data_IF_567171383451
#
_entry.id   IF_567171383451
#
_cell.length_a   1.000
_cell.length_b   1.000
_cell.length_c   1.000
_cell.angle_alpha   90.00
_cell.angle_beta   90.00
_cell.angle_gamma   90.00
#
_symmetry.space_group_name_H-M   'P 1'
#
loop_
_entity.id
_entity.type
_entity.pdbx_description
1 polymer ?
#
# COMPACT_ATOMS: atom_id res chain seq x y z
N UNK A 1 -2.77 -21.89 14.61
CA UNK A 1 -2.70 -21.77 16.24
C UNK A 1 -2.25 -20.84 16.84
N UNK A 2 -1.09 -20.45 16.82
CA UNK A 2 -0.01 -19.01 16.96
C UNK A 2 -0.34 -17.86 16.93
N UNK A 3 -1.26 -17.59 16.04
CA UNK A 3 -1.95 -16.50 15.40
C UNK A 3 -3.15 -16.17 16.78
N UNK A 4 -4.00 -17.20 17.14
CA UNK A 4 -5.10 -16.93 18.30
C UNK A 4 -4.05 -17.25 19.24
N UNK A 5 -2.88 -17.71 19.69
CA UNK A 5 -2.41 -17.35 21.28
C UNK A 5 -2.23 -15.59 21.28
N UNK A 6 -1.45 -15.24 19.82
CA UNK A 6 -1.27 -14.00 20.20
C UNK A 6 -2.26 -12.89 20.47
N UNK A 7 -3.23 -13.29 20.20
CA UNK A 7 -4.37 -12.17 19.67
C UNK A 7 -5.40 -12.16 20.87
N UNK A 8 -5.75 -13.33 22.13
CA UNK A 8 -6.23 -13.83 23.06
C UNK A 8 -7.71 -15.00 22.95
N UNK A 9 -7.14 -16.28 21.67
CA UNK A 9 -7.72 -17.26 21.18
C UNK A 9 -9.04 -16.87 20.01
N UNK A 10 -9.18 -18.07 19.19
CA UNK A 10 -9.84 -17.91 18.14
C UNK A 10 -11.02 -16.67 18.14
N UNK A 11 -11.87 -16.91 19.04
CA UNK A 11 -12.93 -15.91 19.16
C UNK A 11 -12.12 -14.59 19.10
N UNK A 12 -11.46 -14.22 19.14
CA UNK A 12 -10.89 -12.86 19.39
C UNK A 12 -9.87 -12.31 18.35
N UNK A 13 -9.30 -13.61 17.57
CA UNK A 13 -8.88 -13.55 16.09
C UNK A 13 -9.90 -13.30 15.06
N UNK A 14 -10.56 -14.20 14.82
CA UNK A 14 -12.40 -13.83 14.10
C UNK A 14 -12.54 -12.36 13.96
N UNK A 15 -12.72 -11.79 14.81
CA UNK A 15 -13.06 -10.47 14.95
C UNK A 15 -11.80 -9.33 14.19
N UNK A 16 -10.65 -9.88 13.99
CA UNK A 16 -9.72 -8.95 13.37
C UNK A 16 -9.51 -9.31 11.84
N UNK A 17 -9.37 -10.48 11.89
CA UNK A 17 -9.42 -11.15 10.31
C UNK A 17 -10.33 -10.70 9.29
N UNK A 18 -10.21 -10.42 8.78
CA UNK A 18 -11.24 -9.81 7.16
C UNK A 18 -11.32 -10.47 6.29
N UNK A 19 -12.75 -10.58 6.09
CA UNK A 19 -13.04 -11.48 4.90
C UNK A 19 -12.59 -10.82 3.50
N UNK A 20 -12.34 -11.56 2.26
CA UNK A 20 -12.20 -10.87 1.26
C UNK A 20 -13.37 -10.18 0.85
N UNK A 21 -12.81 -9.14 0.08
CA UNK A 21 -14.43 -8.40 -0.83
C UNK A 21 -14.84 -9.18 -1.56
N UNK A 22 -16.00 -9.06 -2.08
CA UNK A 22 -16.83 -9.66 -2.89
C UNK A 22 -16.32 -9.16 -4.86
N UNK A 23 -16.46 -9.87 -5.72
CA UNK A 23 -16.22 -10.60 -7.08
C UNK A 23 -16.57 -8.55 -7.47
N UNK A 24 -17.92 -8.24 -7.07
CA UNK A 24 -18.35 -6.84 -7.58
C UNK A 24 -17.83 -5.50 -6.79
N UNK A 25 -17.29 -6.26 -5.54
CA UNK A 25 -16.57 -4.59 -4.93
C UNK A 25 -15.18 -4.58 -5.51
N UNK A 26 -14.36 -5.59 -6.02
CA UNK A 26 -13.36 -5.63 -6.31
C UNK A 26 -13.25 -5.08 -7.75
N UNK A 27 -14.17 -5.17 -8.44
CA UNK A 27 -14.59 -4.33 -9.76
C UNK A 27 -15.18 -2.83 -9.68
N UNK A 28 -14.97 -2.47 -8.69
CA UNK A 28 -14.69 -1.19 -8.45
C UNK A 28 -13.92 -0.51 -8.52
N UNK A 29 -12.50 -1.15 -7.98
CA UNK A 29 -11.51 -0.09 -7.16
C UNK A 29 -10.34 -0.19 -8.53
N UNK A 30 -10.24 1.28 -8.60
CA UNK A 30 -9.61 1.59 -9.95
C UNK A 30 -7.76 0.92 -10.20
N UNK A 31 -7.43 0.74 -10.85
CA UNK A 31 -6.09 0.66 -11.38
C UNK A 31 -4.86 1.19 -10.46
N UNK A 32 -5.49 2.85 -10.21
CA UNK A 32 -4.39 3.15 -9.22
C UNK A 32 -4.20 3.14 -7.67
N UNK A 33 -5.15 2.13 -7.25
CA UNK A 33 -5.83 1.92 -6.10
C UNK A 33 -4.79 0.28 -5.84
N UNK A 34 -4.88 0.03 -7.10
CA UNK A 34 -3.89 -1.43 -7.34
C UNK A 34 -2.41 -1.43 -7.03
N UNK A 35 -2.24 -0.57 -7.79
CA UNK A 35 -0.85 -0.25 -8.60
C UNK A 35 -0.15 0.41 -6.82
N UNK A 36 -0.99 1.22 -5.94
CA UNK A 36 -0.12 1.86 -4.89
C UNK A 36 -0.20 0.62 -3.67
N UNK A 37 -1.24 -0.14 -3.86
CA UNK A 37 -1.63 -1.48 -2.82
C UNK A 37 -0.19 -2.32 -2.79
N UNK A 38 0.08 -2.60 -4.20
CA UNK A 38 1.44 -3.51 -4.66
C UNK A 38 2.36 -3.02 -4.34
N UNK A 39 3.26 -1.36 -4.64
CA UNK A 39 4.22 -0.98 -4.48
C UNK A 39 3.96 -0.37 -2.55
N UNK A 40 3.26 -0.77 -2.29
CA UNK A 40 3.28 -0.37 -0.74
C UNK A 40 4.04 -1.47 -0.13
N UNK A 41 3.63 -2.63 -0.37
CA UNK A 41 3.67 -4.37 -0.28
C UNK A 41 5.17 -4.50 -0.60
N UNK A 42 6.07 -3.97 -1.48
CA UNK A 42 7.41 -3.50 -1.99
C UNK A 42 7.85 -3.22 -1.38
N UNK A 43 7.50 -2.24 -0.42
CA UNK A 43 8.11 -1.26 0.35
C UNK A 43 8.23 -1.73 1.87
N UNK A 44 7.30 -2.38 2.28
CA UNK A 44 7.49 -2.93 3.49
C UNK A 44 8.37 -4.36 3.52
N UNK A 45 8.71 -4.93 2.50
CA UNK A 45 10.06 -5.78 2.48
C UNK A 45 11.17 -5.51 2.93
N UNK A 46 11.85 -5.78 4.62
CA UNK A 46 13.04 -5.23 4.85
C UNK A 46 12.58 -3.72 5.95
N UNK A 47 11.08 -3.59 5.97
CA UNK A 47 11.23 -1.92 7.08
C UNK A 47 9.62 -2.76 7.62
N UNK A 48 10.04 -1.58 8.43
CA UNK A 48 8.90 -1.72 9.53
C UNK A 48 7.95 -1.26 9.04
N UNK A 49 5.86 -2.38 8.68
CA UNK A 49 4.68 -1.47 8.30
C UNK A 49 4.47 -0.73 8.66
N UNK A 50 4.69 -0.11 9.92
CA UNK A 50 4.42 0.78 10.58
C UNK A 50 5.35 2.26 10.13
N UNK A 51 6.63 1.75 9.68
CA UNK A 51 6.90 2.80 9.15
C UNK A 51 6.51 3.36 8.18
N UNK A 52 5.86 2.40 7.23
CA UNK A 52 5.80 2.28 5.75
C UNK A 52 4.74 3.11 5.63
N UNK A 53 3.39 2.56 6.62
CA UNK A 53 2.11 3.14 6.61
C UNK A 53 2.09 4.73 6.94
N UNK A 54 3.02 4.76 8.07
CA UNK A 54 2.83 6.69 8.31
C UNK A 54 3.46 7.07 7.16
N UNK A 55 4.34 7.23 6.37
CA UNK A 55 4.80 8.03 5.26
C UNK A 55 4.04 7.86 3.99
N UNK A 56 3.14 6.56 3.62
CA UNK A 56 2.33 6.31 2.86
C UNK A 56 1.65 7.32 2.08
N UNK A 57 0.90 8.49 3.01
CA UNK A 57 0.26 9.63 2.35
C UNK A 57 1.35 10.42 1.48
N UNK A 58 2.41 10.61 1.85
CA UNK A 58 3.00 11.61 1.51
C UNK A 58 3.65 11.10 0.32
N UNK A 59 4.06 9.40 0.30
CA UNK A 59 4.60 8.92 -1.06
C UNK A 59 3.32 8.93 -2.29
N UNK A 60 2.26 8.79 -1.80
CA UNK A 60 1.24 8.86 -2.76
C UNK A 60 0.99 10.29 -3.38
N UNK A 61 1.00 11.38 -2.39
CA UNK A 61 1.42 12.96 -2.82
C UNK A 61 2.59 12.88 -4.44
N UNK A 62 3.46 12.45 -3.74
CA UNK A 62 5.00 12.35 -4.96
C UNK A 62 4.73 11.65 -5.74
N UNK A 63 4.04 10.31 -6.01
CA UNK A 63 3.62 9.56 -7.36
C UNK A 63 2.17 9.96 -7.87
N UNK A 64 2.04 11.18 -7.44
CA UNK A 64 0.99 11.57 -8.09
C UNK A 64 -1.26 10.59 -7.71
N UNK A 65 -0.59 10.62 -6.57
CA UNK A 65 -1.91 9.49 -6.33
C UNK A 65 -1.60 8.34 -7.01
N UNK A 66 -0.55 7.55 -7.67
CA UNK A 66 -0.63 6.61 -8.19
C UNK A 66 -0.94 6.81 -10.10
N UNK A 67 -1.62 7.83 -10.34
CA UNK A 67 -2.35 8.53 -11.24
C UNK A 67 -1.17 7.95 -12.85
N UNK A 68 -1.60 6.88 -13.44
CA UNK A 68 -0.32 6.54 -14.64
C UNK A 68 -0.49 7.11 -15.36
N UNK A 69 -1.48 8.14 -15.70
CA UNK A 69 -1.24 8.56 -17.33
C UNK A 69 -0.53 10.46 -16.38
N UNK A 70 -0.07 10.69 -15.08
CA UNK A 70 0.58 11.77 -14.54
C UNK A 70 2.07 11.52 -14.84
N UNK A 71 2.22 9.78 -14.25
CA UNK A 71 3.39 9.27 -14.13
C UNK A 71 4.13 9.03 -15.42
N UNK A 72 3.25 8.51 -16.50
CA UNK A 72 3.78 7.91 -17.68
C UNK A 72 4.33 9.84 -18.87
N UNK A 73 4.04 10.76 -18.01
CA UNK A 73 4.52 12.21 -18.30
C UNK A 73 5.68 12.56 -18.15
N UNK A 74 6.30 11.99 -16.88
CA UNK A 74 7.06 12.07 -15.89
C UNK A 74 8.54 12.14 -17.14
N UNK A 75 9.18 12.93 -17.21
CA UNK A 75 10.92 12.46 -17.63
C UNK A 75 11.55 11.53 -16.83
N UNK A 76 12.35 10.43 -17.11
CA UNK A 76 13.21 10.01 -16.41
C UNK A 76 13.96 10.38 -15.34
N UNK A 77 15.00 11.81 -16.04
CA UNK A 77 15.42 12.66 -15.16
C UNK A 77 15.07 13.39 -13.64
N UNK A 78 13.51 13.21 -14.13
CA UNK A 78 12.37 13.25 -12.80
C UNK A 78 12.33 12.79 -11.76
N UNK A 79 12.56 11.86 -12.27
CA UNK A 79 12.22 10.41 -11.38
C UNK A 79 13.60 10.13 -10.41
N UNK A 80 14.29 10.33 -11.31
CA UNK A 80 15.76 10.28 -10.42
C UNK A 80 15.84 11.28 -9.44
N UNK A 81 15.63 12.23 -9.46
CA UNK A 81 15.52 13.61 -8.69
C UNK A 81 14.08 13.24 -8.07
N UNK A 82 13.12 13.01 -7.51
CA UNK A 82 12.11 12.29 -6.92
C UNK A 82 12.67 11.34 -6.12
N UNK A 83 13.66 10.21 -6.65
CA UNK A 83 14.17 9.40 -5.77
C UNK A 83 15.44 9.84 -4.72
N UNK A 84 15.53 11.08 -5.09
CA UNK A 84 17.04 11.61 -3.86
C UNK A 84 15.79 12.49 -2.68
N UNK A 85 14.57 12.60 -3.29
CA UNK A 85 13.46 13.17 -1.24
C UNK A 85 14.11 12.11 0.04
N UNK A 86 14.30 13.23 0.74
CA UNK A 86 14.44 12.52 2.12
C UNK A 86 13.01 12.16 2.88
N UNK A 87 12.05 12.75 1.99
CA UNK A 87 11.37 13.08 3.29
C UNK A 87 10.34 11.56 3.28
#
# INVERSE_FOLDING_TARGET
>A
QRAAHRKGGAAELEKIVRAPLSQAELSQITDDRWLAAFTEKVFQCGISWNVVRKKWPQFEEVFFEFNIEKMLMLPNEMWEQKAQDPR
#
